data_IF_793608388618
#
_entry.id   IF_793608388618
#
_cell.length_a   1.000
_cell.length_b   1.000
_cell.length_c   1.000
_cell.angle_alpha   90.00
_cell.angle_beta   90.00
_cell.angle_gamma   90.00
#
_symmetry.space_group_name_H-M   'P 1'
#
loop_
_entity.id
_entity.type
_entity.pdbx_description
1 polymer ?
#
# COMPACT_ATOMS: atom_id res chain seq x y z
N UNK A 1 0.10 31.83 10.13
CA UNK A 1 -0.17 30.92 11.19
C UNK A 1 -0.26 28.94 10.48
N UNK A 2 0.92 28.82 9.75
CA UNK A 2 0.51 28.05 8.59
C UNK A 2 1.83 27.00 8.70
N UNK A 3 2.77 27.13 9.30
CA UNK A 3 3.90 25.96 9.04
C UNK A 3 3.46 24.99 10.15
N UNK A 4 2.58 25.71 11.17
CA UNK A 4 2.23 24.72 12.44
C UNK A 4 1.24 23.14 11.58
N UNK A 5 0.14 24.19 10.87
CA UNK A 5 -0.71 22.97 9.79
C UNK A 5 0.02 22.20 9.11
N UNK A 6 1.21 22.87 7.98
CA UNK A 6 1.98 22.23 6.95
C UNK A 6 2.67 20.91 7.91
N UNK A 7 3.33 20.98 9.12
CA UNK A 7 3.96 20.62 9.77
C UNK A 7 2.85 19.12 10.48
N UNK A 8 1.96 19.83 10.53
CA UNK A 8 1.30 18.41 11.50
C UNK A 8 0.68 17.65 10.54
N UNK A 9 0.22 18.10 8.89
CA UNK A 9 -0.52 17.47 7.59
C UNK A 9 1.04 16.28 7.60
N UNK A 10 1.72 16.73 7.39
CA UNK A 10 3.32 16.34 7.06
C UNK A 10 3.76 15.24 7.63
N UNK A 11 3.33 15.23 9.53
CA UNK A 11 3.59 13.97 10.32
C UNK A 11 2.89 13.37 9.73
N UNK A 12 1.31 13.31 9.55
CA UNK A 12 -0.07 12.24 9.04
C UNK A 12 0.82 11.54 7.91
N UNK A 13 0.95 12.22 7.26
CA UNK A 13 1.74 11.18 5.92
C UNK A 13 2.73 10.85 6.49
N UNK A 14 3.72 11.15 6.88
CA UNK A 14 5.05 10.10 7.20
C UNK A 14 3.94 9.05 7.83
N UNK A 15 3.61 8.97 9.04
CA UNK A 15 2.79 8.12 9.99
C UNK A 15 2.29 6.84 9.33
N UNK A 16 1.07 7.55 8.10
CA UNK A 16 0.22 6.92 7.00
C UNK A 16 1.03 5.81 6.39
N UNK A 17 1.97 6.45 5.66
CA UNK A 17 3.26 5.60 5.01
C UNK A 17 3.87 4.63 5.47
N UNK A 18 4.16 5.02 6.82
CA UNK A 18 4.62 3.44 7.69
C UNK A 18 3.98 2.42 7.98
N UNK A 19 2.28 2.69 8.11
CA UNK A 19 1.38 1.59 8.07
C UNK A 19 1.50 1.23 7.05
N UNK A 20 1.16 1.77 5.92
CA UNK A 20 1.22 0.86 4.39
C UNK A 20 2.07 -0.27 4.21
N UNK A 21 3.00 0.96 4.93
CA UNK A 21 4.45 -0.23 4.00
C UNK A 21 4.19 -1.65 4.91
N UNK A 22 4.11 -1.17 6.42
CA UNK A 22 4.12 -2.39 7.17
C UNK A 22 2.73 -3.45 6.77
N UNK A 23 1.95 -3.04 6.44
CA UNK A 23 0.58 -3.89 5.87
C UNK A 23 0.95 -4.38 4.65
N UNK A 24 1.66 -3.85 3.91
CA UNK A 24 2.32 -4.43 2.28
C UNK A 24 3.21 -5.35 2.52
N UNK A 25 3.77 -5.51 3.70
CA UNK A 25 5.30 -6.30 4.20
C UNK A 25 4.49 -7.65 4.87
N UNK A 26 3.51 -7.65 5.51
CA UNK A 26 2.99 -8.66 6.06
C UNK A 26 1.28 -9.10 4.59
N UNK A 27 0.98 -8.23 3.66
CA UNK A 27 0.42 -9.35 3.00
C UNK A 27 1.37 -10.00 2.35
N UNK A 28 3.04 -9.47 1.47
CA UNK A 28 3.61 -9.94 0.47
C UNK A 28 4.13 -11.40 1.48
N UNK A 29 4.31 -11.38 2.84
CA UNK A 29 4.77 -12.36 3.35
C UNK A 29 3.98 -13.28 3.40
N UNK A 30 3.03 -13.56 3.47
CA UNK A 30 1.80 -14.14 2.97
C UNK A 30 1.79 -14.82 1.92
N UNK A 31 1.01 -13.86 0.94
CA UNK A 31 1.74 -14.09 -0.70
C UNK A 31 2.46 -15.09 -1.23
N UNK A 32 3.47 -14.58 -0.53
CA UNK A 32 4.68 -15.31 -0.91
C UNK A 32 4.74 -16.77 -0.35
N UNK A 33 4.61 -16.92 0.92
CA UNK A 33 4.28 -18.38 1.92
C UNK A 33 2.87 -19.44 1.08
N UNK A 34 2.13 -18.65 0.39
CA UNK A 34 1.66 -19.70 -0.67
C UNK A 34 1.65 -19.45 -2.26
N UNK A 35 2.68 -19.00 -2.27
CA UNK A 35 3.20 -18.58 -3.46
C UNK A 35 3.56 -19.68 -4.73
N UNK A 36 4.06 -21.21 -4.54
CA UNK A 36 3.94 -22.15 -5.50
C UNK A 36 3.20 -22.66 -7.02
N UNK A 37 2.87 -21.74 -7.12
CA UNK A 37 2.07 -22.08 -8.60
C UNK A 37 1.64 -20.68 -9.52
N UNK A 38 1.08 -19.73 -8.77
CA UNK A 38 0.29 -18.71 -10.26
C UNK A 38 0.70 -17.36 -10.71
N UNK A 39 1.15 -16.69 -11.79
CA UNK A 39 1.47 -15.76 -12.44
C UNK A 39 1.02 -14.66 -11.66
N UNK A 40 -0.71 -14.97 -11.87
CA UNK A 40 -1.43 -13.38 -11.30
C UNK A 40 -1.04 -13.36 -9.67
N UNK A 41 -0.50 -14.10 -8.76
CA UNK A 41 0.48 -13.45 -7.32
C UNK A 41 1.80 -12.82 -7.59
N UNK A 42 2.34 -13.05 -8.63
CA UNK A 42 3.47 -12.50 -8.79
C UNK A 42 3.89 -11.42 -9.08
N UNK A 43 2.45 -10.69 -10.01
CA UNK A 43 1.81 -9.41 -10.68
C UNK A 43 1.45 -8.80 -9.50
N UNK A 44 0.42 -9.29 -8.48
CA UNK A 44 0.90 -8.45 -7.26
C UNK A 44 1.20 -8.17 -6.16
N UNK A 45 2.14 -9.11 -6.36
CA UNK A 45 3.68 -9.01 -5.22
C UNK A 45 4.57 -7.80 -5.86
N UNK A 46 4.75 -8.02 -7.16
CA UNK A 46 5.09 -6.83 -8.18
C UNK A 46 4.76 -5.21 -8.18
N UNK A 47 3.43 -5.54 -8.14
CA UNK A 47 2.08 -4.12 -7.72
C UNK A 47 2.78 -3.54 -5.85
N UNK A 48 2.79 -4.88 -5.16
CA UNK A 48 2.83 -4.28 -3.47
C UNK A 48 4.09 -3.92 -3.41
N UNK A 49 5.16 -4.69 -4.37
CA UNK A 49 6.47 -4.47 -4.26
C UNK A 49 6.75 -2.57 -4.88
N UNK A 50 6.31 -2.15 -5.71
CA UNK A 50 6.32 -0.44 -6.33
C UNK A 50 5.10 0.06 -5.58
N UNK A 51 4.37 -0.60 -4.91
CA UNK A 51 3.34 0.47 -3.92
C UNK A 51 4.13 1.22 -2.56
N UNK A 52 5.01 0.01 -1.78
CA UNK A 52 6.11 -0.35 -1.10
C UNK A 52 7.30 1.08 -0.90
N UNK A 53 7.69 0.86 -2.31
CA UNK A 53 9.01 1.43 -2.60
C UNK A 53 8.45 3.41 -2.80
N UNK A 54 7.51 3.70 -3.31
CA UNK A 54 6.74 4.57 -3.56
C UNK A 54 6.44 5.73 -2.17
N UNK A 55 5.42 4.70 -1.35
CA UNK A 55 5.11 5.11 0.11
C UNK A 55 6.74 5.23 1.15
N UNK A 56 7.90 4.52 1.28
CA UNK A 56 8.63 4.62 1.65
C UNK A 56 9.53 5.95 0.98
N UNK A 57 9.56 6.38 -0.20
CA UNK A 57 9.85 7.21 -0.88
C UNK A 57 8.81 8.62 -0.19
N UNK A 58 8.16 8.97 -0.63
CA UNK A 58 7.43 9.72 -0.20
C UNK A 58 7.51 10.27 1.20
N UNK A 59 7.60 9.36 2.43
CA UNK A 59 7.65 9.54 3.47
C UNK A 59 8.76 10.36 4.03
N UNK A 60 9.84 9.89 3.23
CA UNK A 60 11.46 10.03 3.07
C UNK A 60 11.66 12.04 2.70
N UNK A 61 10.64 12.00 1.57
CA UNK A 61 11.13 12.88 0.80
C UNK A 61 9.91 13.95 1.91
N UNK A 62 9.27 14.06 2.22
CA UNK A 62 8.41 14.89 3.31
C UNK A 62 9.41 15.09 4.23
N UNK A 63 9.96 14.11 5.18
CA UNK A 63 10.41 14.26 6.14
C UNK A 63 11.62 15.00 5.92
N UNK A 64 12.06 14.72 5.20
CA UNK A 64 13.56 15.80 4.40
C UNK A 64 13.03 17.56 4.79
N UNK A 65 11.94 17.54 3.80
CA UNK A 65 11.65 18.53 3.40
C UNK A 65 11.37 19.22 4.73
N UNK A 66 10.65 18.68 5.76
CA UNK A 66 10.14 19.24 6.99
C UNK A 66 11.57 19.57 8.04
N UNK A 67 12.60 18.60 7.90
CA UNK A 67 13.78 18.75 8.55
C UNK A 67 14.97 19.90 7.78
N UNK A 68 14.84 19.95 6.79
CA UNK A 68 15.41 21.19 6.08
C UNK A 68 15.07 22.64 6.26
N UNK A 69 13.67 22.73 6.68
CA UNK A 69 12.58 24.15 7.12
C UNK A 69 12.29 24.58 6.11
N UNK A 70 12.21 23.82 4.72
CA UNK A 70 11.22 23.89 3.68
C UNK A 70 9.64 23.88 3.81
N UNK A 71 8.83 24.95 3.30
CA UNK A 71 7.59 25.20 3.63
C UNK A 71 7.06 24.37 3.21
N UNK A 72 6.72 23.26 3.54
CA UNK A 72 5.50 21.92 2.86
C UNK A 72 4.46 22.39 2.72
N UNK A 73 4.35 22.61 1.47
CA UNK A 73 3.05 23.06 0.56
C UNK A 73 1.92 22.39 1.62
N UNK A 74 0.91 23.12 2.14
CA UNK A 74 0.20 22.06 3.55
C UNK A 74 -0.79 21.18 2.21
N UNK A 75 -1.44 21.91 0.93
CA UNK A 75 -2.32 21.95 -0.19
C UNK A 75 -2.06 20.14 -0.60
N UNK A 76 -0.38 20.70 -0.48
CA UNK A 76 0.37 18.64 -1.27
C UNK A 76 0.12 17.92 -0.22
N UNK A 77 -0.05 17.98 1.07
CA UNK A 77 0.20 17.29 2.20
C UNK A 77 -1.14 16.44 1.94
N UNK A 78 -2.28 17.49 1.82
CA UNK A 78 -3.83 17.03 1.75
C UNK A 78 -4.04 15.98 0.74
N UNK A 79 -3.10 16.35 -0.51
CA UNK A 79 -3.21 15.78 -1.29
C UNK A 79 -2.47 13.88 -1.62
N UNK A 80 -1.67 14.34 -1.29
CA UNK A 80 -1.00 12.85 -0.94
C UNK A 80 -1.52 12.35 -0.11
N UNK A 81 -2.25 13.01 1.35
CA UNK A 81 -2.49 11.96 2.77
C UNK A 81 -4.39 11.51 2.03
N UNK A 82 -4.72 11.72 0.96
CA UNK A 82 -5.99 11.71 0.40
C UNK A 82 -5.61 10.17 -0.84
N UNK A 83 -4.66 10.73 -1.80
CA UNK A 83 -4.06 9.32 -2.31
C UNK A 83 -3.81 8.08 -1.41
N UNK A 84 -3.01 8.35 -0.30
CA UNK A 84 -2.62 7.29 0.28
C UNK A 84 -3.61 6.66 1.49
N UNK A 85 -4.56 7.16 1.68
CA UNK A 85 -5.78 6.74 2.16
C UNK A 85 -6.64 5.96 1.28
N UNK A 86 -6.61 6.14 -0.06
CA UNK A 86 -7.45 5.35 -0.99
C UNK A 86 -6.33 4.34 -0.91
N UNK A 87 -4.86 3.94 -1.30
CA UNK A 87 -4.11 2.99 -1.09
C UNK A 87 -4.62 2.25 0.13
N UNK A 88 -4.84 2.57 1.28
CA UNK A 88 -4.63 1.98 2.71
C UNK A 88 -6.56 1.14 2.53
N UNK A 89 -7.79 2.36 1.61
CA UNK A 89 -8.89 1.41 1.54
C UNK A 89 -8.87 -0.03 1.01
N UNK A 90 -7.85 0.03 -0.08
CA UNK A 90 -7.69 -1.26 -1.50
C UNK A 90 -6.92 -2.31 -0.64
N UNK A 91 -5.98 -1.69 0.40
CA UNK A 91 -4.77 -2.51 1.11
C UNK A 91 -5.65 -3.40 2.38
N UNK A 92 -6.45 -2.30 2.78
CA UNK A 92 -7.60 -3.18 3.86
C UNK A 92 -8.12 -4.26 3.30
N UNK A 93 -8.89 -4.07 1.93
CA UNK A 93 -9.35 -5.47 1.39
C UNK A 93 -8.75 -6.93 1.12
N UNK A 94 -7.84 -6.33 0.48
CA UNK A 94 -6.68 -7.28 0.62
C UNK A 94 -6.04 -7.85 2.04
N UNK A 95 -5.91 -7.23 3.03
CA UNK A 95 -5.68 -7.83 3.92
C UNK A 95 -6.71 -8.90 4.86
N UNK A 96 -8.10 -8.48 4.68
CA UNK A 96 -9.16 -9.16 5.45
C UNK A 96 -9.29 -10.67 4.49
N UNK A 97 -9.22 -10.44 3.33
CA UNK A 97 -8.88 -11.32 2.23
C UNK A 97 -7.86 -12.41 2.87
N UNK A 98 -6.19 -11.93 2.68
CA UNK A 98 -5.55 -12.54 3.43
C UNK A 98 -5.67 -13.10 4.75
N UNK A 99 -6.33 -12.07 5.98
CA UNK A 99 -6.58 -12.73 7.55
C UNK A 99 -7.95 -14.11 7.49
N UNK A 100 -9.07 -13.61 6.58
CA UNK A 100 -9.97 -14.87 6.58
C UNK A 100 -9.22 -16.07 5.87
N UNK A 101 -8.30 -15.57 4.83
CA UNK A 101 -7.56 -17.39 4.28
C UNK A 101 -6.88 -18.02 5.21
N UNK A 102 -6.09 -16.69 6.18
CA UNK A 102 -4.98 -17.42 7.22
C UNK A 102 -5.75 -18.08 8.31
N UNK A 103 -7.13 -18.00 8.53
CA UNK A 103 -7.93 -18.93 9.63
C UNK A 103 -8.09 -19.48 9.31
N UNK A 104 -8.84 -19.71 7.79
CA UNK A 104 -9.42 -20.77 7.39
C UNK A 104 -8.39 -21.84 7.13
N UNK A 105 -6.91 -21.70 6.45
CA UNK A 105 -5.98 -22.98 6.84
C UNK A 105 -5.12 -23.64 8.21
N UNK A 106 -5.93 -22.96 9.26
CA UNK A 106 -5.15 -23.15 10.55
C UNK A 106 -3.69 -22.72 10.59
N UNK A 107 -3.19 -23.12 11.70
CA UNK A 107 -1.44 -23.00 11.63
C UNK A 107 -0.62 -23.77 11.10
N UNK A 108 -0.87 -24.87 10.46
CA UNK A 108 -0.19 -26.10 10.23
C UNK A 108 -0.43 -26.68 8.89
N UNK A 109 -1.20 -25.95 7.76
CA UNK A 109 -2.08 -26.70 6.70
C UNK A 109 -0.87 -26.66 5.53
N UNK A 110 -0.39 -27.54 4.69
CA UNK A 110 0.11 -27.10 3.50
C UNK A 110 0.28 -25.65 2.35
N UNK A 111 1.05 -24.91 1.99
CA UNK A 111 1.05 -23.88 1.35
C UNK A 111 0.07 -24.36 0.09
N UNK A 112 0.02 -25.30 -0.20
CA UNK A 112 -1.31 -25.64 -1.41
C UNK A 112 -2.85 -25.92 -0.95
N UNK A 113 -3.24 -25.92 0.70
CA UNK A 113 -4.54 -25.55 0.87
C UNK A 113 -4.57 -24.35 1.84
N UNK A 114 -4.01 -23.61 1.77
CA UNK A 114 -4.18 -22.01 1.98
C UNK A 114 -4.11 -20.82 0.73
N UNK A 115 -3.57 -21.42 -0.27
CA UNK A 115 -3.61 -21.15 -1.32
C UNK A 115 -5.07 -21.72 -2.06
N UNK A 116 -5.40 -22.70 -1.89
CA UNK A 116 -6.36 -23.20 -2.36
C UNK A 116 -7.63 -22.16 -1.62
N UNK A 117 -7.90 -22.24 -0.66
CA UNK A 117 -8.56 -21.59 -0.02
C UNK A 117 -8.53 -19.74 -0.63
N UNK A 118 -6.88 -19.01 -0.22
CA UNK A 118 -6.90 -17.96 -1.18
C UNK A 118 -7.74 -17.62 -2.23
N UNK A 119 -7.32 -18.88 -3.27
CA UNK A 119 -8.43 -18.57 -4.57
C UNK A 119 -9.31 -18.84 -4.64
N UNK A 120 -9.74 -19.74 -3.55
CA UNK A 120 -11.87 -19.80 -3.10
C UNK A 120 -11.97 -18.36 -3.37
N UNK A 121 -11.66 -17.84 -1.90
CA UNK A 121 -12.24 -16.59 -1.39
C UNK A 121 -11.66 -15.33 -2.47
N UNK A 122 -10.73 -15.42 -3.24
CA UNK A 122 -10.34 -14.67 -4.22
C UNK A 122 -10.22 -15.05 -5.97
N UNK A 123 -11.17 -14.63 -6.27
CA UNK A 123 -11.65 -15.11 -7.42
C UNK A 123 -10.24 -14.33 -8.46
N UNK A 124 -10.27 -15.08 -9.43
CA UNK A 124 -9.22 -14.38 -10.86
C UNK A 124 -9.63 -12.78 -10.86
N UNK A 125 -10.80 -12.47 -11.38
CA UNK A 125 -11.78 -11.12 -11.01
C UNK A 125 -11.09 -10.40 -9.89
N UNK A 126 -11.74 -11.02 -8.83
CA UNK A 126 -11.10 -10.10 -7.58
C UNK A 126 -9.36 -9.69 -7.69
N UNK A 127 -8.73 -10.56 -7.81
CA UNK A 127 -7.25 -9.82 -8.13
C UNK A 127 -6.94 -9.26 -9.04
N UNK A 128 -7.26 -9.43 -10.25
CA UNK A 128 -7.26 -8.28 -11.52
C UNK A 128 -8.06 -6.73 -10.85
N UNK A 129 -9.45 -7.22 -10.46
CA UNK A 129 -9.62 -5.70 -9.49
C UNK A 129 -8.76 -5.00 -9.17
N UNK A 130 -8.08 -5.89 -7.84
CA UNK A 130 -7.45 -5.63 -6.93
C UNK A 130 -6.16 -4.97 -7.74
N UNK A 131 -5.35 -5.19 -8.65
CA UNK A 131 -3.64 -5.00 -9.79
C UNK A 131 -4.57 -3.65 -10.32
N UNK A 132 -6.07 -3.66 -10.97
CA UNK A 132 -6.44 -2.24 -11.81
C UNK A 132 -6.57 -1.29 -10.60
N UNK A 133 -7.11 -1.58 -9.21
CA UNK A 133 -7.43 -0.42 -8.15
C UNK A 133 -5.83 -0.33 -7.63
N UNK A 134 -4.95 -1.06 -7.26
CA UNK A 134 -3.89 -0.62 -6.90
C UNK A 134 -2.99 0.00 -8.04
N UNK A 135 -2.79 0.25 -9.61
CA UNK A 135 -2.37 0.68 -10.44
C UNK A 135 -2.65 1.99 -10.06
N UNK A 136 -4.27 2.51 -10.33
CA UNK A 136 -4.64 3.91 -10.89
C UNK A 136 -4.71 4.45 -9.29
N UNK A 137 -4.72 3.68 -8.09
CA UNK A 137 -3.60 4.24 -7.09
C UNK A 137 -2.42 4.62 -6.68
N UNK A 138 -1.62 4.38 -7.66
CA UNK A 138 -0.28 4.37 -7.69
C UNK A 138 0.18 5.64 -8.71
N UNK A 139 -1.10 5.64 -9.25
CA UNK A 139 -0.72 6.60 -11.10
C UNK A 139 -1.25 7.67 -10.21
N UNK A 140 -2.31 8.03 -9.20
CA UNK A 140 -3.07 9.53 -8.55
C UNK A 140 -1.59 9.56 -7.82
N UNK A 141 -0.94 8.65 -7.01
CA UNK A 141 -0.01 8.96 -6.16
C UNK A 141 1.14 10.02 -7.10
N UNK A 142 1.83 9.26 -8.00
CA UNK A 142 2.76 9.52 -8.24
C UNK A 142 2.37 10.59 -9.13
N UNK A 143 1.27 10.91 -9.82
CA UNK A 143 0.78 12.06 -10.41
C UNK A 143 0.94 13.50 -8.81
N UNK A 144 0.34 13.10 -7.87
CA UNK A 144 0.12 13.82 -6.94
C UNK A 144 1.52 14.41 -6.87
N UNK A 145 2.30 13.41 -6.39
CA UNK A 145 3.96 13.74 -6.17
C UNK A 145 4.67 14.78 -7.41
N UNK A 146 4.43 14.74 -8.70
CA UNK A 146 4.85 14.74 -10.16
C UNK A 146 4.75 16.26 -10.30
N UNK A 147 3.35 16.78 -9.14
CA UNK A 147 2.53 18.16 -9.55
C UNK A 147 3.41 18.73 -8.75
N UNK A 148 3.68 18.03 -7.60
CA UNK A 148 4.45 19.06 -6.56
C UNK A 148 6.21 19.01 -6.95
N UNK A 149 6.89 18.75 -7.87
CA UNK A 149 8.19 18.71 -8.14
C UNK A 149 8.35 20.14 -8.64
N UNK A 150 7.24 20.80 -9.45
CA UNK A 150 7.28 21.83 -10.62
C UNK A 150 7.12 23.36 -10.01
#
# INVERSE_FOLDING_TARGET
MDGLSAAASGIAVISLAIQLVDSIREIKRFLRSVSEAPKELTRLLDLLDHLELILENTGQLIQMQQKLGGELNVHLCVSVEKAMKTCETKLLKLDGVVKITKKASGADTRAARSFAAFRQGCKKRDIEEFEEQLHDSLSLLNLAISMSLV
#
